data_IF_735155202913
#
_entry.id   IF_735155202913
#
_cell.length_a   1.000
_cell.length_b   1.000
_cell.length_c   1.000
_cell.angle_alpha   90.00
_cell.angle_beta   90.00
_cell.angle_gamma   90.00
#
_symmetry.space_group_name_H-M   'P 1'
#
loop_
_entity.id
_entity.type
_entity.pdbx_description
1 polymer ?
#
# COMPACT_ATOMS: atom_id res chain seq x y z
N UNK A 1 38.54 41.62 34.56
CA UNK A 1 37.60 40.91 33.37
C UNK A 1 37.42 39.44 33.33
N UNK A 2 36.15 39.27 34.16
CA UNK A 2 35.32 37.93 34.39
C UNK A 2 34.89 36.96 32.79
N UNK A 3 36.12 35.83 32.27
CA UNK A 3 35.76 35.04 31.56
C UNK A 3 34.52 34.24 31.53
N UNK A 4 33.49 34.48 31.07
CA UNK A 4 31.95 33.70 31.28
C UNK A 4 32.56 31.98 30.58
N UNK A 5 32.87 31.25 30.85
CA UNK A 5 32.35 30.09 30.45
C UNK A 5 31.30 29.47 29.76
N UNK A 6 30.90 29.42 28.64
CA UNK A 6 30.06 28.80 28.07
C UNK A 6 30.28 27.62 28.14
N UNK A 7 29.61 26.91 28.82
CA UNK A 7 29.24 25.34 28.64
C UNK A 7 27.95 24.90 28.01
N UNK A 8 28.25 24.46 26.70
CA UNK A 8 27.95 23.94 25.58
C UNK A 8 26.98 22.10 26.29
N UNK A 9 26.05 22.35 26.76
CA UNK A 9 25.80 21.03 27.54
C UNK A 9 25.50 20.09 25.95
N UNK A 10 26.16 19.29 25.55
CA UNK A 10 25.40 18.62 24.17
C UNK A 10 24.77 17.44 25.20
N UNK A 11 23.36 17.47 24.72
CA UNK A 11 22.61 16.81 25.10
C UNK A 11 22.88 15.32 23.91
N UNK A 12 23.22 14.43 24.50
CA UNK A 12 23.08 13.44 23.70
C UNK A 12 21.79 12.40 23.79
N UNK A 13 21.16 12.71 23.27
CA UNK A 13 20.10 11.59 22.61
C UNK A 13 20.03 10.28 22.49
N UNK A 14 20.40 9.45 23.71
CA UNK A 14 20.94 7.84 23.76
C UNK A 14 19.19 7.42 22.69
N UNK A 15 18.79 7.81 21.93
CA UNK A 15 17.75 6.92 21.40
C UNK A 15 18.02 5.72 21.52
N UNK A 16 17.40 5.15 22.70
CA UNK A 16 17.22 3.47 22.69
C UNK A 16 16.22 3.06 21.49
N UNK A 17 17.23 2.39 20.40
CA UNK A 17 17.11 2.03 19.55
C UNK A 17 15.99 0.46 20.03
N UNK A 18 14.98 0.01 20.03
CA UNK A 18 14.53 -1.15 20.74
C UNK A 18 14.36 -1.98 19.41
N UNK A 19 15.65 -2.68 20.21
CA UNK A 19 16.38 -3.84 19.26
C UNK A 19 15.28 -4.81 19.48
N UNK A 20 14.38 -4.58 18.37
CA UNK A 20 13.54 -6.00 18.39
C UNK A 20 13.94 -7.31 18.23
N UNK A 21 13.92 -8.63 19.00
CA UNK A 21 14.94 -9.53 19.08
C UNK A 21 13.82 -10.11 18.02
N UNK A 22 14.14 -10.77 16.42
CA UNK A 22 13.55 -11.29 15.31
C UNK A 22 13.54 -12.86 16.51
N UNK A 23 13.01 -13.13 17.41
CA UNK A 23 12.08 -14.57 17.39
C UNK A 23 12.61 -15.94 16.60
N UNK A 24 13.52 -16.61 16.58
CA UNK A 24 13.93 -17.70 15.76
C UNK A 24 13.07 -18.41 15.59
N UNK A 25 12.57 -18.62 14.27
CA UNK A 25 11.32 -19.62 14.04
C UNK A 25 11.92 -20.94 14.40
N UNK A 26 11.32 -21.94 15.10
CA UNK A 26 11.76 -23.70 15.40
C UNK A 26 11.95 -23.40 14.05
N UNK A 27 12.98 -24.61 13.76
CA UNK A 27 13.51 -25.62 13.04
C UNK A 27 12.55 -26.50 12.55
N UNK A 28 11.33 -26.27 11.76
CA UNK A 28 9.92 -27.70 11.86
C UNK A 28 10.21 -27.79 10.41
N UNK A 29 9.86 -29.07 9.92
CA UNK A 29 9.54 -29.19 8.31
C UNK A 29 8.42 -28.99 7.85
N UNK A 30 8.54 -28.51 6.95
CA UNK A 30 6.67 -28.30 6.56
C UNK A 30 6.11 -29.62 6.18
N UNK A 31 6.33 -30.48 6.07
CA UNK A 31 5.34 -31.63 6.55
C UNK A 31 4.99 -31.82 7.62
N UNK A 32 5.36 -31.37 8.64
CA UNK A 32 5.21 -31.46 10.22
C UNK A 32 3.87 -31.13 10.51
N UNK A 33 2.63 -31.57 11.37
CA UNK A 33 1.71 -31.55 11.71
C UNK A 33 1.40 -29.92 12.28
N UNK A 34 2.45 -29.16 12.91
CA UNK A 34 2.74 -28.59 14.10
C UNK A 34 3.50 -27.74 13.19
N UNK A 35 3.70 -28.38 11.75
CA UNK A 35 4.44 -26.59 10.93
C UNK A 35 3.01 -25.16 11.07
N UNK A 36 2.49 -25.62 10.11
CA UNK A 36 1.63 -24.27 10.49
C UNK A 36 0.50 -23.77 11.32
N UNK A 37 0.35 -24.61 12.22
CA UNK A 37 0.27 -23.69 14.01
C UNK A 37 1.11 -23.21 14.27
N UNK A 38 2.53 -23.16 14.38
CA UNK A 38 3.75 -22.81 14.76
C UNK A 38 4.10 -21.28 14.10
N UNK A 39 3.86 -21.73 12.37
CA UNK A 39 3.91 -20.36 11.76
C UNK A 39 2.78 -18.99 12.18
N UNK A 40 1.48 -19.67 12.10
CA UNK A 40 0.34 -19.08 12.61
C UNK A 40 0.95 -18.35 14.41
N UNK A 41 0.91 -18.85 14.90
CA UNK A 41 1.68 -18.42 16.16
C UNK A 41 2.03 -17.36 16.63
N UNK A 42 3.83 -17.50 15.26
CA UNK A 42 4.80 -16.60 15.47
C UNK A 42 4.77 -15.28 14.80
N UNK A 43 4.02 -15.65 13.57
CA UNK A 43 3.42 -14.36 12.94
C UNK A 43 2.15 -13.31 12.93
N UNK A 44 1.20 -14.07 14.01
CA UNK A 44 -0.14 -13.85 14.23
C UNK A 44 -0.97 -13.72 12.79
N UNK A 45 -0.57 -14.04 12.08
CA UNK A 45 -1.64 -14.43 10.91
C UNK A 45 -2.16 -15.76 10.69
N UNK A 46 -2.92 -15.88 10.31
CA UNK A 46 -3.89 -17.17 10.10
C UNK A 46 -3.91 -17.73 8.62
N UNK A 47 -3.50 -19.03 8.12
CA UNK A 47 -3.19 -19.59 7.17
C UNK A 47 -4.52 -20.16 6.76
N UNK A 48 -4.88 -19.99 5.34
CA UNK A 48 -6.39 -20.23 4.87
C UNK A 48 -6.21 -21.03 3.71
N UNK A 49 -6.36 -22.07 3.65
CA UNK A 49 -6.97 -23.02 2.55
C UNK A 49 -7.49 -22.77 1.36
N UNK A 50 -7.87 -23.16 0.41
CA UNK A 50 -8.91 -23.05 -0.48
C UNK A 50 -8.77 -21.75 -1.57
N UNK A 51 -7.06 -21.23 -1.29
CA UNK A 51 -7.48 -19.63 -2.72
C UNK A 51 -6.82 -20.22 -3.50
N UNK A 52 -6.75 -19.51 -4.97
CA UNK A 52 -6.16 -19.67 -6.01
C UNK A 52 -5.30 -18.43 -6.29
N UNK A 53 -4.13 -18.77 -6.66
CA UNK A 53 -2.99 -17.61 -6.36
C UNK A 53 -2.86 -17.52 -8.19
N UNK A 54 -2.62 -16.67 -9.09
CA UNK A 54 -2.02 -16.41 -9.96
C UNK A 54 -0.48 -15.48 -9.80
N UNK A 55 0.56 -15.83 -10.84
CA UNK A 55 2.04 -14.77 -10.16
C UNK A 55 1.95 -14.01 -11.73
N UNK A 56 1.83 -12.53 -11.87
CA UNK A 56 1.67 -11.79 -12.87
C UNK A 56 3.67 -11.35 -12.94
N UNK A 57 3.91 -11.56 -13.54
CA UNK A 57 5.37 -10.68 -13.65
C UNK A 57 5.51 -9.34 -14.47
N UNK A 58 5.80 -8.46 -14.55
CA UNK A 58 6.33 -7.15 -14.58
C UNK A 58 4.77 -6.45 -15.04
N UNK A 59 4.66 -5.44 -15.54
CA UNK A 59 3.95 -4.52 -15.91
C UNK A 59 2.76 -5.27 -16.67
N UNK A 60 3.73 -6.04 -18.10
CA UNK A 60 2.29 -6.36 -19.02
C UNK A 60 1.50 -7.39 -18.93
N UNK A 61 2.21 -8.45 -17.84
CA UNK A 61 0.84 -9.18 -17.22
C UNK A 61 0.10 -8.81 -16.10
N UNK A 62 1.01 -7.96 -15.17
CA UNK A 62 0.06 -7.59 -14.13
C UNK A 62 -1.36 -6.11 -14.51
N UNK A 63 -0.75 -5.33 -15.08
CA UNK A 63 -1.65 -3.80 -15.35
C UNK A 63 -2.93 -4.76 -16.37
N UNK A 64 -2.63 -5.04 -17.52
CA UNK A 64 -4.00 -5.57 -17.95
C UNK A 64 -4.59 -6.48 -17.01
N UNK A 65 -4.55 -7.04 -16.44
CA UNK A 65 -5.56 -7.81 -15.50
C UNK A 65 -6.18 -7.34 -14.57
N UNK A 66 -5.62 -6.07 -13.90
CA UNK A 66 -6.09 -5.40 -13.19
C UNK A 66 -7.04 -4.42 -13.29
N UNK A 67 -6.96 -3.99 -14.57
CA UNK A 67 -7.53 -3.04 -15.35
C UNK A 67 -9.23 -3.89 -15.47
N UNK A 68 -8.91 -4.89 -16.27
CA UNK A 68 -10.03 -6.19 -16.86
C UNK A 68 -10.76 -6.38 -15.62
N UNK A 69 -10.16 -6.34 -14.04
CA UNK A 69 -10.52 -7.11 -12.85
C UNK A 69 -11.29 -5.67 -12.76
N UNK A 70 -10.79 -4.46 -12.63
CA UNK A 70 -11.53 -3.08 -11.88
C UNK A 70 -12.81 -2.83 -12.95
N UNK A 71 -12.69 -3.12 -14.30
CA UNK A 71 -14.37 -2.77 -15.16
C UNK A 71 -15.19 -3.72 -14.71
N UNK A 72 -15.10 -4.75 -14.28
CA UNK A 72 -15.66 -6.13 -13.85
C UNK A 72 -16.11 -5.79 -12.41
N UNK A 73 -15.69 -5.19 -12.18
CA UNK A 73 -16.19 -4.94 -10.54
C UNK A 73 -17.70 -4.45 -10.64
N UNK A 74 -18.47 -4.14 -9.28
CA UNK A 74 -19.78 -4.81 -9.56
C UNK A 74 -20.22 -4.22 -8.43
N UNK A 75 -19.62 -4.36 -7.00
CA UNK A 75 -20.11 -3.36 -5.07
C UNK A 75 -19.10 -2.34 -5.04
N UNK A 76 -17.71 -3.09 -5.14
CA UNK A 76 -16.42 -2.17 -4.10
C UNK A 76 -15.58 -2.47 -5.22
N UNK A 77 -14.81 -1.64 -4.45
CA UNK A 77 -12.96 -1.84 -4.83
C UNK A 77 -12.48 -0.63 -3.71
N UNK A 78 -11.13 -1.37 -3.33
CA UNK A 78 -10.48 -0.65 -2.17
C UNK A 78 -9.39 -0.79 -2.51
N UNK A 79 -8.72 0.52 -3.39
CA UNK A 79 -7.00 0.28 -3.63
C UNK A 79 -6.23 1.12 -2.38
N UNK A 80 -5.32 0.66 -2.05
CA UNK A 80 -4.00 1.28 -1.12
C UNK A 80 -2.82 1.32 -2.10
N UNK A 81 -2.22 2.32 -2.47
CA UNK A 81 -1.10 2.61 -3.02
C UNK A 81 0.30 3.68 -2.69
N UNK A 82 1.35 2.66 -2.24
CA UNK A 82 2.77 3.67 -2.16
C UNK A 82 3.09 4.57 -3.29
N UNK A 83 3.46 4.29 -4.37
CA UNK A 83 3.90 4.86 -5.41
C UNK A 83 2.31 5.19 -7.21
N UNK A 84 2.14 6.20 -6.67
CA UNK A 84 0.94 6.79 -8.12
C UNK A 84 1.74 7.70 -8.50
N UNK A 85 2.06 7.93 -9.45
CA UNK A 85 2.32 9.43 -10.49
C UNK A 85 2.18 9.46 -11.76
N UNK A 86 2.27 10.52 -11.94
CA UNK A 86 1.43 11.03 -13.26
C UNK A 86 2.09 10.32 -14.64
N UNK A 87 1.41 10.34 -15.17
CA UNK A 87 1.72 9.06 -16.71
C UNK A 87 -0.01 8.84 -17.31
N UNK A 88 0.71 7.53 -18.62
CA UNK A 88 -0.33 6.94 -19.20
C UNK A 88 -1.21 6.07 -18.37
N UNK A 89 -0.18 4.99 -18.04
CA UNK A 89 -1.17 4.20 -16.93
C UNK A 89 -1.54 4.84 -15.59
N UNK A 90 -1.09 5.85 -15.57
CA UNK A 90 -1.90 6.75 -13.92
C UNK A 90 -3.60 7.00 -14.38
N UNK A 91 -3.31 7.70 -15.65
CA UNK A 91 -4.51 8.12 -16.25
C UNK A 91 -5.58 7.03 -16.63
N UNK A 92 -4.82 6.37 -17.33
CA UNK A 92 -6.03 4.68 -17.31
C UNK A 92 -6.46 4.23 -16.19
N UNK A 93 -5.84 4.03 -15.02
CA UNK A 93 -6.26 3.63 -14.06
C UNK A 93 -7.36 4.44 -13.10
N UNK A 94 -7.37 5.73 -13.07
CA UNK A 94 -7.99 6.66 -13.09
C UNK A 94 -9.35 6.88 -13.66
N UNK A 95 -9.47 6.69 -14.44
CA UNK A 95 -10.23 6.91 -15.90
C UNK A 95 -11.37 5.21 -15.55
N UNK A 96 -10.30 4.14 -15.32
CA UNK A 96 -11.65 2.54 -14.83
C UNK A 96 -11.97 3.11 -13.29
N UNK A 97 -11.58 3.46 -12.41
CA UNK A 97 -11.71 3.67 -11.25
C UNK A 97 -13.19 5.07 -11.49
N UNK A 98 -12.86 5.82 -11.99
CA UNK A 98 -13.78 6.63 -12.38
C UNK A 98 -15.19 6.40 -12.73
N UNK A 99 -14.78 5.68 -13.79
CA UNK A 99 -15.83 4.49 -14.55
C UNK A 99 -16.63 3.78 -13.82
N UNK A 100 -16.44 3.16 -13.02
CA UNK A 100 -17.13 1.95 -12.17
C UNK A 100 -17.87 3.16 -10.94
N UNK A 101 -16.99 4.26 -9.94
CA UNK A 101 -17.47 5.00 -9.35
C UNK A 101 -19.18 5.58 -9.81
N UNK A 102 -18.74 6.16 -11.57
CA UNK A 102 -20.46 6.69 -11.69
C UNK A 102 -21.13 5.37 -12.49
N UNK A 103 -20.50 4.08 -12.13
CA UNK A 103 -21.71 3.24 -12.83
C UNK A 103 -22.43 2.83 -11.02
N UNK A 104 -21.88 3.25 -9.81
CA UNK A 104 -21.98 3.05 -8.84
C UNK A 104 -21.50 1.84 -7.58
N UNK A 105 -20.57 1.37 -8.29
CA UNK A 105 -19.23 0.88 -7.35
C UNK A 105 -19.11 2.12 -6.70
N UNK A 106 -18.88 1.24 -5.21
CA UNK A 106 -18.24 2.17 -4.03
C UNK A 106 -16.67 1.59 -4.14
N UNK A 107 -16.13 2.80 -4.41
CA UNK A 107 -14.67 2.44 -4.15
C UNK A 107 -13.83 3.80 -3.73
N UNK A 108 -12.80 2.94 -2.56
CA UNK A 108 -12.01 3.77 -1.43
C UNK A 108 -10.84 3.73 -1.94
N UNK A 109 -10.26 5.05 -2.43
CA UNK A 109 -8.85 4.96 -3.21
C UNK A 109 -7.74 5.54 -2.15
N UNK A 110 -6.45 4.75 -1.09
CA UNK A 110 -5.92 5.39 -0.48
C UNK A 110 -4.26 5.45 -0.82
N UNK A 111 -3.76 6.79 -0.88
CA UNK A 111 -2.64 6.97 -1.52
C UNK A 111 -1.19 7.32 -0.02
N UNK A 112 -0.56 6.75 -0.21
CA UNK A 112 0.62 7.54 1.24
C UNK A 112 0.91 8.55 0.43
N UNK A 113 0.67 9.46 1.25
CA UNK A 113 1.18 11.26 1.46
C UNK A 113 2.39 11.46 0.71
N UNK A 114 3.70 10.28 0.74
CA UNK A 114 4.92 10.86 0.45
C UNK A 114 5.00 10.21 -0.96
N UNK A 115 4.70 8.96 -1.39
CA UNK A 115 5.20 8.07 -2.72
C UNK A 115 4.21 8.65 -3.59
N UNK A 116 3.20 9.02 -3.12
CA UNK A 116 2.32 9.40 -4.15
C UNK A 116 1.92 11.00 -4.48
N UNK A 117 2.49 11.82 -3.63
CA UNK A 117 2.82 12.98 -3.66
C UNK A 117 2.72 13.87 -4.61
N UNK A 118 3.43 13.31 -5.80
CA UNK A 118 3.27 13.96 -6.99
C UNK A 118 2.25 13.96 -8.56
N UNK A 119 0.97 12.90 -7.83
CA UNK A 119 -0.01 12.96 -8.67
C UNK A 119 -0.27 14.04 -9.09
N UNK A 120 -0.77 14.59 -10.59
CA UNK A 120 -1.38 15.13 -11.42
C UNK A 120 -2.87 15.54 -10.64
N UNK A 121 -3.31 17.17 -10.10
CA UNK A 121 -4.54 17.34 -9.22
C UNK A 121 -5.80 16.73 -10.72
N UNK A 122 -5.40 16.48 -11.85
CA UNK A 122 -6.64 16.43 -12.52
C UNK A 122 -6.66 15.15 -12.72
N UNK A 123 -5.41 14.23 -12.25
CA UNK A 123 -5.94 12.66 -11.82
C UNK A 123 -7.24 12.44 -10.58
N UNK A 124 -6.56 13.28 -9.95
CA UNK A 124 -7.38 13.40 -8.36
C UNK A 124 -8.93 13.62 -8.52
N UNK A 125 -9.31 14.73 -9.56
CA UNK A 125 -10.24 15.58 -9.83
C UNK A 125 -10.91 14.30 -10.84
N UNK A 126 -10.83 13.57 -11.21
CA UNK A 126 -11.21 12.55 -11.94
C UNK A 126 -12.12 11.85 -11.75
N UNK A 127 -11.06 11.29 -10.65
CA UNK A 127 -12.19 10.11 -9.68
C UNK A 127 -12.72 10.76 -8.53
N UNK A 128 -12.61 11.94 -7.81
CA UNK A 128 -13.63 12.51 -7.10
C UNK A 128 -14.93 13.26 -7.87
N UNK A 129 -14.66 13.89 -8.65
CA UNK A 129 -15.89 14.17 -9.43
C UNK A 129 -16.76 12.89 -9.92
N UNK A 130 -16.41 11.78 -9.99
CA UNK A 130 -16.94 10.00 -10.41
C UNK A 130 -17.74 9.69 -9.36
N UNK A 131 -17.31 10.40 -8.18
CA UNK A 131 -18.15 10.32 -6.76
C UNK A 131 -16.98 8.79 -5.99
N UNK A 132 -15.59 8.56 -6.51
CA UNK A 132 -14.57 8.00 -5.37
C UNK A 132 -14.05 8.52 -4.69
N UNK A 133 -14.27 7.93 -3.44
CA UNK A 133 -13.66 8.55 -2.14
C UNK A 133 -12.29 8.20 -2.35
N UNK A 134 -11.44 9.33 -2.16
CA UNK A 134 -9.97 9.45 -2.39
C UNK A 134 -9.09 10.45 -1.16
N UNK A 135 -8.20 9.31 -0.49
CA UNK A 135 -7.94 10.08 0.53
C UNK A 135 -6.23 9.92 0.58
N UNK A 136 -5.73 10.57 1.33
CA UNK A 136 -4.19 10.53 1.50
C UNK A 136 -3.62 9.98 3.05
N UNK A 137 -3.21 8.76 2.90
CA UNK A 137 -2.45 8.20 4.40
C UNK A 137 -1.31 9.15 5.08
N UNK A 138 -1.56 9.84 6.20
CA UNK A 138 -0.62 10.22 6.94
C UNK A 138 -0.25 11.70 5.80
N UNK A 139 -1.36 12.35 5.77
CA UNK A 139 -1.37 13.56 5.07
C UNK A 139 0.02 14.64 5.72
N UNK A 140 0.24 15.72 5.52
CA UNK A 140 1.48 16.36 6.42
C UNK A 140 0.65 18.03 6.01
N UNK A 141 0.08 18.13 6.76
CA UNK A 141 -0.73 19.74 6.67
C UNK A 141 -0.08 20.58 7.23
N UNK A 142 -0.21 21.82 6.76
CA UNK A 142 0.77 23.06 7.49
C UNK A 142 1.18 23.75 8.93
N UNK A 143 -0.07 22.95 10.04
CA UNK A 143 0.27 23.06 10.96
C UNK A 143 1.29 22.10 11.74
N UNK A 144 1.66 21.03 11.15
CA UNK A 144 2.88 20.29 11.36
C UNK A 144 4.10 21.04 11.48
N UNK A 145 4.08 21.92 10.80
CA UNK A 145 5.50 22.78 11.28
C UNK A 145 5.31 23.31 12.47
N UNK A 146 4.81 23.65 13.17
CA UNK A 146 4.24 24.61 14.53
C UNK A 146 4.59 23.32 15.53
N UNK A 147 4.37 22.10 15.24
CA UNK A 147 4.28 20.97 15.95
C UNK A 147 5.21 19.83 15.46
N UNK A 148 6.39 19.78 16.12
CA UNK A 148 7.52 18.88 15.48
C UNK A 148 7.31 17.38 15.76
N UNK A 149 6.66 17.42 16.79
CA UNK A 149 6.31 15.90 17.34
C UNK A 149 5.30 15.53 16.02
N UNK A 150 4.35 15.91 15.25
CA UNK A 150 3.92 15.70 14.15
C UNK A 150 4.56 15.02 13.16
N UNK A 151 5.79 15.72 12.94
CA UNK A 151 7.02 15.13 11.58
C UNK A 151 7.64 13.92 12.49
N UNK A 152 7.56 13.41 13.63
CA UNK A 152 7.99 12.24 13.99
C UNK A 152 7.43 11.22 13.36
N UNK A 153 6.04 11.23 13.25
CA UNK A 153 5.23 10.06 12.50
C UNK A 153 5.12 10.15 10.85
N UNK A 154 5.84 11.70 10.25
CA UNK A 154 5.93 11.67 8.54
C UNK A 154 6.55 10.21 8.51
N UNK A 155 7.93 9.79 9.18
CA UNK A 155 8.48 8.74 8.78
C UNK A 155 8.25 7.14 8.76
N UNK A 156 6.66 7.25 9.40
CA UNK A 156 6.24 6.12 9.37
C UNK A 156 4.90 5.99 8.26
N UNK A 157 5.23 5.39 7.07
CA UNK A 157 5.02 5.56 5.78
C UNK A 157 4.36 4.37 5.15
N UNK A 158 2.78 4.33 5.06
CA UNK A 158 2.33 3.19 3.96
C UNK A 158 2.42 2.26 2.94
N UNK A 159 3.25 1.50 3.08
CA UNK A 159 4.18 0.91 1.71
C UNK A 159 3.20 -0.42 1.47
N UNK A 160 2.07 -0.29 1.83
CA UNK A 160 1.03 -1.41 1.43
C UNK A 160 0.77 -0.99 0.40
N UNK A 161 0.12 -2.27 -0.97
CA UNK A 161 -0.42 -2.25 -2.35
C UNK A 161 -1.28 -3.12 -2.37
N UNK A 162 -2.50 -2.68 -2.05
CA UNK A 162 -3.57 -3.73 -2.13
C UNK A 162 -4.77 -3.56 -2.75
N UNK A 163 -5.33 -4.08 -3.72
CA UNK A 163 -6.36 -3.86 -4.47
C UNK A 163 -7.36 -5.27 -4.17
N UNK A 164 -8.44 -4.79 -3.45
CA UNK A 164 -9.66 -5.83 -3.35
C UNK A 164 -10.70 -5.46 -3.71
N UNK A 165 -11.56 -6.38 -5.23
CA UNK A 165 -12.01 -6.33 -5.58
C UNK A 165 -13.70 -6.91 -5.41
N UNK A 166 -14.85 -6.49 -4.97
CA UNK A 166 -16.13 -7.14 -4.43
C UNK A 166 -15.84 -8.44 -3.27
N UNK A 167 -14.79 -7.88 -2.54
CA UNK A 167 -14.43 -8.77 -1.49
C UNK A 167 -13.91 -10.21 -2.18
N UNK A 168 -13.67 -10.39 -3.88
CA UNK A 168 -13.63 -11.94 -3.79
C UNK A 168 -12.03 -11.58 -4.31
N UNK A 169 -11.49 -11.01 -5.29
CA UNK A 169 -10.63 -10.65 -5.83
C UNK A 169 -9.54 -10.10 -5.36
N UNK A 170 -8.33 -10.32 -4.82
CA UNK A 170 -7.20 -9.49 -4.26
C UNK A 170 -6.15 -9.47 -5.02
N UNK A 171 -5.26 -8.32 -5.31
CA UNK A 171 -4.12 -7.75 -5.70
C UNK A 171 -3.17 -7.49 -4.43
N UNK A 172 -1.85 -7.64 -4.89
CA UNK A 172 -0.44 -7.70 -3.64
C UNK A 172 0.76 -7.72 -4.86
N UNK A 173 1.84 -7.14 -4.26
CA UNK A 173 2.77 -7.21 -4.41
C UNK A 173 3.96 -5.86 -4.45
N UNK A 174 4.61 -5.67 -5.77
CA UNK A 174 5.63 -4.85 -5.50
C UNK A 174 5.28 -3.41 -6.53
N UNK A 175 4.35 -3.51 -7.39
CA UNK A 175 3.55 -2.80 -8.08
C UNK A 175 3.67 -1.45 -7.90
N UNK A 176 4.59 -0.22 -8.41
CA UNK A 176 3.55 0.93 -8.60
C UNK A 176 2.93 1.46 -9.57
N UNK A 177 2.28 2.51 -9.91
CA UNK A 177 1.16 2.72 -10.70
C UNK A 177 2.22 3.74 -11.62
N UNK A 178 2.92 3.55 -12.40
CA UNK A 178 3.84 4.50 -12.96
C UNK A 178 4.69 3.93 -14.32
N UNK A 179 4.57 4.58 -15.45
CA UNK A 179 4.87 4.25 -16.41
C UNK A 179 6.32 3.53 -16.61
N UNK A 180 7.15 4.05 -15.83
CA UNK A 180 8.46 3.11 -15.32
C UNK A 180 8.06 1.36 -14.76
N UNK A 181 7.02 1.27 -14.37
CA UNK A 181 6.29 -0.27 -14.47
C UNK A 181 5.87 -0.76 -15.29
N UNK A 182 5.66 -0.27 -16.34
CA UNK A 182 4.96 -1.36 -17.49
C UNK A 182 6.26 -1.53 -18.16
N UNK A 183 5.52 -2.71 -19.39
CA UNK A 183 6.85 -3.24 -20.16
C UNK A 183 6.47 -4.68 -19.15
N UNK A 184 7.84 -5.32 -19.76
CA UNK A 184 8.80 -6.78 -19.53
C UNK A 184 9.78 -6.92 -18.79
N UNK A 185 10.23 -5.66 -18.31
CA UNK A 185 11.21 -5.15 -17.39
C UNK A 185 12.77 -6.02 -17.78
N UNK A 186 12.45 -5.72 -19.33
CA UNK A 186 14.20 -6.12 -19.72
C UNK A 186 14.88 -5.10 -19.86
N UNK A 187 14.82 -4.07 -19.93
CA UNK A 187 15.12 -2.89 -20.35
C UNK A 187 15.42 -1.84 -19.22
N UNK A 188 16.52 -0.64 -19.07
CA UNK A 188 16.77 -0.35 -17.83
C UNK A 188 15.71 0.77 -17.63
N UNK A 189 14.78 1.19 -18.44
CA UNK A 189 13.71 2.08 -18.45
C UNK A 189 12.55 1.59 -17.40
N UNK A 190 12.63 -0.35 -17.55
CA UNK A 190 11.58 -0.54 -17.31
C UNK A 190 11.76 -1.59 -16.33
N UNK A 191 11.03 -0.98 -14.92
CA UNK A 191 11.17 -2.09 -13.53
C UNK A 191 11.15 -3.58 -13.70
N UNK A 192 11.57 -4.40 -13.33
CA UNK A 192 10.90 -5.85 -13.02
C UNK A 192 10.41 -5.75 -11.57
N UNK A 193 9.09 -6.73 -11.94
CA UNK A 193 8.53 -7.02 -10.60
C UNK A 193 7.60 -7.98 -10.32
N UNK A 194 7.21 -8.70 -9.59
CA UNK A 194 6.04 -10.05 -9.09
C UNK A 194 5.25 -9.65 -8.05
N UNK A 195 4.54 -9.46 -9.13
CA UNK A 195 2.72 -9.29 -8.51
C UNK A 195 1.50 -10.59 -8.28
N UNK A 196 0.36 -10.39 -7.37
CA UNK A 196 -0.39 -11.87 -7.08
C UNK A 196 -1.49 -11.40 -7.00
N UNK A 197 -2.63 -12.26 -8.28
CA UNK A 197 -3.89 -11.85 -8.43
C UNK A 197 -4.16 -12.92 -7.49
N UNK A 198 -5.22 -12.74 -6.39
CA UNK A 198 -5.77 -13.79 -5.77
C UNK A 198 -7.07 -13.82 -5.52
N UNK A 199 -7.84 -15.38 -5.92
CA UNK A 199 -9.17 -15.51 -5.46
C UNK A 199 -9.03 -16.94 -3.85
N UNK A 200 -10.55 -16.61 -3.03
CA UNK A 200 -10.55 -17.01 -2.10
C UNK A 200 -10.35 -16.76 -0.62
N UNK A 201 -10.64 -17.49 0.08
CA UNK A 201 -10.60 -16.50 1.78
C UNK A 201 -9.29 -15.90 2.41
N UNK A 202 -8.70 -15.74 1.66
CA UNK A 202 -7.66 -14.55 1.83
C UNK A 202 -7.73 -13.65 1.86
N UNK A 203 -8.45 -13.20 0.75
CA UNK A 203 -9.11 -11.72 0.12
C UNK A 203 -9.30 -11.14 1.34
N UNK A 204 -10.24 -11.76 2.18
CA UNK A 204 -10.56 -10.63 3.77
C UNK A 204 -9.27 -10.28 4.58
N UNK A 205 -8.32 -11.20 4.80
CA UNK A 205 -7.09 -10.65 5.27
C UNK A 205 -6.57 -8.73 4.35
N UNK A 206 -6.53 -9.42 3.01
CA UNK A 206 -5.80 -7.96 2.51
C UNK A 206 -7.00 -7.08 2.57
N UNK A 207 -7.93 -7.40 2.48
CA UNK A 207 -9.44 -5.77 2.86
C UNK A 207 -9.11 -5.81 4.14
N UNK A 208 -9.20 -6.42 5.44
CA UNK A 208 -8.37 -5.71 6.89
C UNK A 208 -7.25 -4.93 6.85
N UNK A 209 -6.22 -5.55 5.92
CA UNK A 209 -5.22 -4.28 5.82
C UNK A 209 -5.11 -3.05 5.51
N UNK A 210 -6.18 -3.11 4.27
CA UNK A 210 -6.46 -1.69 3.60
C UNK A 210 -7.83 -1.17 4.48
N UNK A 211 -8.24 -1.90 5.28
CA UNK A 211 -9.57 -1.68 6.33
C UNK A 211 -8.77 0.06 7.57
N UNK A 212 -7.65 -1.31 7.92
CA UNK A 212 -6.62 -0.61 9.17
C UNK A 212 -6.58 0.53 9.13
N UNK A 213 -5.66 0.83 7.18
CA UNK A 213 -4.87 2.36 7.17
C UNK A 213 -5.86 3.07 6.43
N UNK A 214 -7.31 2.86 6.46
CA UNK A 214 -8.63 3.45 6.02
C UNK A 214 -8.92 4.24 6.92
N UNK A 215 -9.50 3.22 8.68
CA UNK A 215 -9.66 3.97 9.74
C UNK A 215 -9.15 4.77 9.90
N UNK A 216 -7.46 4.33 10.58
CA UNK A 216 -6.45 5.20 10.70
C UNK A 216 -6.54 7.09 9.84
N UNK A 217 -7.07 6.90 8.53
CA UNK A 217 -7.18 8.22 7.86
C UNK A 217 -8.12 8.89 8.33
N UNK A 218 -9.36 7.79 8.10
CA UNK A 218 -10.55 8.66 8.12
C UNK A 218 -11.38 9.03 9.32
N UNK A 219 -10.92 8.35 10.60
CA UNK A 219 -11.40 8.52 11.78
C UNK A 219 -12.53 7.07 11.94
#
# INVERSE_FOLDING_TARGET
MRRRNWLLALLFFFGCAKVISVERIPDIALGEPTFFPTIEAHTGATIAGGNRVEILFNGDETFPVMLRDIKAAKSTITFAQYLYEGGSLAREFAQAFAERCRAGVKTNILFDSHGSGSIPAEIITLMRDAGCEVEYFRRVEAPAIIFPWKLLRYNYRSHRRIMVIDGRVGFTGGYGISDAWTGDGRTPEHWRDTNTRIEGPVVKFLQAAFAESWLETTG
#
